data_IF_033490366759
#
_entry.id   IF_033490366759
#
_cell.length_a   1.000
_cell.length_b   1.000
_cell.length_c   1.000
_cell.angle_alpha   90.00
_cell.angle_beta   90.00
_cell.angle_gamma   90.00
#
_symmetry.space_group_name_H-M   'P 1'
#
loop_
_entity.id
_entity.type
_entity.pdbx_description
1 polymer ?
#
# COMPACT_ATOMS: atom_id res chain seq x y z
N UNK A 1 -11.09 23.87 -16.10
CA UNK A 1 -11.78 22.53 -16.14
C UNK A 1 -11.12 21.93 -15.13
N UNK A 2 -12.07 21.48 -13.67
CA UNK A 2 -11.22 20.87 -12.31
C UNK A 2 -10.48 19.27 -13.02
N UNK A 3 -9.78 18.99 -12.51
CA UNK A 3 -8.83 17.53 -12.65
C UNK A 3 -9.58 16.46 -11.76
N UNK A 4 -10.98 17.17 -11.25
CA UNK A 4 -11.41 16.27 -9.82
C UNK A 4 -12.63 15.69 -10.53
N UNK A 5 -13.32 14.42 -9.96
CA UNK A 5 -14.16 14.16 -10.74
C UNK A 5 -14.96 13.29 -9.83
N UNK A 6 -16.75 13.20 -9.52
CA UNK A 6 -17.22 12.60 -8.50
C UNK A 6 -16.87 11.28 -8.97
N UNK A 7 -16.59 10.66 -7.54
CA UNK A 7 -16.39 8.84 -8.02
C UNK A 7 -17.94 8.30 -6.99
N UNK A 8 -18.58 7.44 -7.15
CA UNK A 8 -19.40 6.63 -6.88
C UNK A 8 -19.60 5.29 -7.11
N UNK A 9 -19.93 4.63 -6.25
CA UNK A 9 -20.27 3.17 -6.51
C UNK A 9 -21.45 2.56 -5.94
N UNK A 10 -21.98 1.54 -6.22
CA UNK A 10 -22.86 0.87 -5.46
C UNK A 10 -23.00 -0.42 -5.36
N UNK A 11 -22.47 -1.14 -4.23
CA UNK A 11 -22.31 -2.77 -3.91
C UNK A 11 -23.90 -3.00 -3.54
N UNK A 12 -24.00 -4.62 -4.21
CA UNK A 12 -25.22 -5.37 -3.72
C UNK A 12 -25.16 -6.39 -3.90
N UNK A 13 -26.14 -7.28 -3.36
CA UNK A 13 -26.23 -8.94 -3.63
C UNK A 13 -26.24 -9.33 -5.22
N UNK A 14 -26.78 -8.35 -6.35
CA UNK A 14 -26.07 -8.62 -7.45
C UNK A 14 -24.90 -7.73 -8.16
N UNK A 15 -24.66 -7.01 -7.85
CA UNK A 15 -23.24 -6.34 -7.84
C UNK A 15 -22.31 -6.30 -6.67
N UNK A 16 -21.28 -7.33 -6.13
CA UNK A 16 -20.57 -7.69 -4.88
C UNK A 16 -19.51 -6.51 -5.15
N UNK A 17 -18.84 -6.21 -6.36
CA UNK A 17 -17.90 -5.94 -6.42
C UNK A 17 -17.50 -5.27 -7.50
N UNK A 18 -16.78 -3.88 -7.59
CA UNK A 18 -16.17 -3.22 -8.31
C UNK A 18 -14.86 -2.60 -8.27
N UNK A 19 -13.85 -2.57 -9.42
CA UNK A 19 -13.05 -2.49 -9.46
C UNK A 19 -12.59 -1.04 -10.03
N UNK A 20 -11.82 0.06 -9.61
CA UNK A 20 -10.95 0.94 -9.95
C UNK A 20 -9.76 0.64 -11.00
N UNK A 21 -9.29 0.90 -11.86
CA UNK A 21 -8.23 0.68 -12.41
C UNK A 21 -8.67 1.41 -14.13
N UNK A 22 -8.26 3.21 -13.84
CA UNK A 22 -8.12 4.07 -14.80
C UNK A 22 -7.27 3.71 -15.93
N UNK A 23 -6.05 3.09 -15.06
CA UNK A 23 -5.05 2.65 -16.28
C UNK A 23 -4.92 1.59 -17.23
N UNK A 24 -5.99 0.67 -16.58
CA UNK A 24 -6.34 -0.35 -17.88
C UNK A 24 -7.23 -0.04 -19.01
N UNK A 25 -7.87 1.47 -18.67
CA UNK A 25 -8.92 2.12 -19.43
C UNK A 25 -7.85 3.43 -20.50
N UNK A 26 -6.58 3.79 -20.21
CA UNK A 26 -5.89 5.18 -20.74
C UNK A 26 -5.75 5.18 -21.83
N UNK A 27 -6.03 5.82 -22.84
CA UNK A 27 -5.26 6.02 -24.43
C UNK A 27 -3.89 6.89 -24.05
N UNK A 28 -3.88 7.36 -22.95
CA UNK A 28 -2.88 8.59 -22.58
C UNK A 28 -2.41 8.27 -20.92
N UNK A 29 -0.96 7.58 -20.65
CA UNK A 29 -1.27 7.50 -19.46
C UNK A 29 -0.74 8.88 -18.40
N UNK A 30 -1.72 8.70 -17.41
CA UNK A 30 -1.82 10.44 -16.46
C UNK A 30 -1.95 9.40 -14.90
N UNK A 31 -1.25 10.39 -14.22
CA UNK A 31 -1.44 9.55 -13.04
C UNK A 31 -2.62 10.06 -12.61
N UNK A 32 -3.14 9.09 -11.57
CA UNK A 32 -4.44 8.98 -11.03
C UNK A 32 -4.61 8.40 -9.46
N UNK A 33 -5.35 9.38 -8.90
CA UNK A 33 -6.06 9.28 -7.11
C UNK A 33 -7.03 8.69 -6.89
N UNK A 34 -7.44 7.87 -6.43
CA UNK A 34 -9.25 7.52 -5.76
C UNK A 34 -9.07 8.14 -4.29
N UNK A 35 -10.04 9.10 -3.81
CA UNK A 35 -10.09 9.22 -2.72
C UNK A 35 -11.47 9.07 -2.07
N UNK A 36 -11.79 7.65 -1.36
CA UNK A 36 -13.45 7.17 -0.85
C UNK A 36 -13.21 7.82 0.44
N UNK A 37 -14.25 8.78 1.02
CA UNK A 37 -14.88 9.87 1.74
C UNK A 37 -15.40 9.03 2.59
N UNK A 38 -16.41 8.46 1.81
CA UNK A 38 -18.19 7.67 3.09
C UNK A 38 -18.27 6.45 2.22
N UNK A 39 -18.79 5.78 2.80
CA UNK A 39 -19.80 4.69 2.77
C UNK A 39 -21.08 4.85 3.35
N UNK A 40 -22.17 4.67 2.54
CA UNK A 40 -23.42 4.71 2.96
C UNK A 40 -24.39 3.53 3.09
N UNK A 41 -24.82 3.29 3.97
CA UNK A 41 -26.11 2.01 3.89
C UNK A 41 -27.22 2.53 3.25
N UNK A 42 -27.62 1.68 2.45
CA UNK A 42 -28.67 2.94 1.55
C UNK A 42 -30.16 2.50 2.35
N UNK A 43 -31.05 2.84 1.86
CA UNK A 43 -32.66 2.52 2.66
C UNK A 43 -33.55 1.76 2.66
N UNK A 44 -32.74 1.05 1.66
CA UNK A 44 -33.51 -0.42 0.94
C UNK A 44 -32.92 -1.61 1.68
N UNK A 45 -31.82 -1.48 2.43
CA UNK A 45 -31.01 -2.35 3.20
C UNK A 45 -31.76 -3.29 4.30
N UNK A 46 -31.52 -4.97 4.09
CA UNK A 46 -32.14 -5.52 4.76
C UNK A 46 -32.32 -5.53 6.52
N UNK A 47 -33.53 -5.02 7.52
CA UNK A 47 -32.95 -4.95 8.54
C UNK A 47 -31.87 -6.15 9.50
N UNK A 48 -31.13 -5.55 10.73
CA UNK A 48 -30.39 -6.63 11.56
C UNK A 48 -29.58 -7.12 10.88
N UNK A 49 -29.40 -6.61 9.45
CA UNK A 49 -28.04 -7.30 8.29
C UNK A 49 -26.82 -6.86 8.25
N UNK A 50 -25.87 -7.25 8.87
CA UNK A 50 -24.53 -6.59 8.56
C UNK A 50 -24.14 -6.55 7.78
N UNK A 51 -23.13 -5.94 6.87
CA UNK A 51 -22.70 -4.94 5.69
C UNK A 51 -21.41 -4.83 5.71
N UNK A 52 -20.46 -5.95 5.46
CA UNK A 52 -19.31 -5.61 5.43
C UNK A 52 -18.25 -5.40 3.91
N UNK A 53 -17.76 -4.53 3.73
CA UNK A 53 -17.05 -3.78 2.35
C UNK A 53 -15.75 -3.89 2.81
N UNK A 54 -14.82 -4.81 1.84
CA UNK A 54 -13.82 -4.79 2.37
C UNK A 54 -12.88 -4.01 1.12
N UNK A 55 -11.55 -3.96 1.12
CA UNK A 55 -10.78 -3.09 0.07
C UNK A 55 -9.83 -4.29 -0.18
N UNK A 56 -9.45 -4.35 -1.70
CA UNK A 56 -8.11 -4.92 -1.78
C UNK A 56 -7.19 -3.90 -2.91
N UNK A 57 -6.13 -3.63 -2.47
CA UNK A 57 -4.96 -2.85 -2.64
C UNK A 57 -3.68 -3.39 -3.17
N UNK A 58 -2.76 -2.85 -3.10
CA UNK A 58 -1.52 -2.69 -3.70
C UNK A 58 -1.10 -2.40 -2.32
N UNK A 59 0.15 -2.84 -1.66
CA UNK A 59 1.14 -2.04 -0.40
C UNK A 59 2.21 -2.35 -0.93
N UNK A 60 3.71 -2.12 -0.38
CA UNK A 60 5.23 -1.83 -0.48
C UNK A 60 5.62 -3.15 -1.31
N UNK A 61 4.83 -4.19 -1.07
CA UNK A 61 5.40 -5.62 -1.84
C UNK A 61 4.03 -6.83 -2.24
N UNK A 62 2.73 -6.84 -1.86
CA UNK A 62 1.94 -7.07 -2.15
C UNK A 62 0.94 -6.95 -1.90
N UNK A 63 -0.39 -7.67 -2.41
CA UNK A 63 -2.24 -7.15 -2.32
C UNK A 63 -2.21 -7.60 -0.84
N UNK A 64 -3.01 -6.39 -0.06
CA UNK A 64 -3.87 -6.60 0.65
C UNK A 64 -5.31 -6.66 0.70
N UNK A 65 -5.58 -7.38 1.38
CA UNK A 65 -7.50 -7.96 2.12
C UNK A 65 -8.04 -6.76 3.05
N UNK A 66 -8.24 -5.79 3.46
CA UNK A 66 -8.86 -5.06 4.52
C UNK A 66 -10.36 -4.92 4.50
N UNK A 67 -11.05 -5.82 5.99
CA UNK A 67 -12.79 -4.35 5.87
C UNK A 67 -12.08 -3.36 5.81
N UNK A 68 -13.05 -2.38 5.47
CA UNK A 68 -13.03 -0.45 5.67
C UNK A 68 -14.21 -0.18 6.18
N UNK A 69 -15.38 -1.01 5.85
CA UNK A 69 -16.82 -0.42 6.07
C UNK A 69 -17.70 -1.56 7.09
N UNK A 70 -18.08 -1.55 8.09
CA UNK A 70 -19.20 -2.30 8.34
C UNK A 70 -20.52 -1.44 9.17
N UNK A 71 -21.50 -1.68 8.57
CA UNK A 71 -22.79 -1.22 8.50
C UNK A 71 -23.68 -2.15 8.20
N UNK A 72 -24.96 -1.15 9.61
CA UNK A 72 -25.75 -2.30 9.87
C UNK A 72 -27.30 -1.54 10.14
N UNK A 73 -28.09 -1.53 9.51
CA UNK A 73 -29.66 -0.84 9.98
C UNK A 73 -29.88 -0.60 11.12
N UNK A 74 -30.39 0.43 12.23
CA UNK A 74 -30.20 1.02 13.12
C UNK A 74 -29.12 0.79 14.19
N UNK A 75 -28.39 0.54 13.54
CA UNK A 75 -26.82 0.77 14.97
C UNK A 75 -25.76 1.25 14.05
N UNK A 76 -25.07 1.31 12.46
CA UNK A 76 -24.23 2.45 11.61
C UNK A 76 -24.72 2.07 10.45
N UNK A 77 -25.57 3.44 9.81
CA UNK A 77 -26.26 3.51 8.35
C UNK A 77 -24.82 4.46 7.83
N UNK A 78 -23.83 4.73 8.28
CA UNK A 78 -22.67 5.79 7.44
C UNK A 78 -21.47 5.50 8.49
N UNK A 79 -20.55 5.44 7.81
CA UNK A 79 -18.72 5.36 8.13
C UNK A 79 -18.30 6.60 7.30
N UNK A 80 -17.26 7.14 7.78
CA UNK A 80 -16.55 8.25 7.19
C UNK A 80 -15.39 7.47 7.07
N UNK A 81 -14.85 6.81 6.02
CA UNK A 81 -13.49 6.57 5.71
C UNK A 81 -12.33 7.43 5.19
N UNK A 82 -12.79 8.82 4.58
CA UNK A 82 -11.47 9.51 4.50
C UNK A 82 -10.16 8.62 4.24
N UNK A 83 -10.14 7.67 3.06
CA UNK A 83 -8.93 6.69 2.72
C UNK A 83 -8.34 7.40 1.23
N UNK A 84 -7.50 7.46 1.10
CA UNK A 84 -6.93 7.91 -0.39
C UNK A 84 -6.18 6.43 -0.53
N UNK A 85 -6.17 6.15 -2.27
CA UNK A 85 -5.66 5.05 -3.04
C UNK A 85 -5.04 6.01 -3.98
N UNK A 86 -3.49 6.11 -4.09
CA UNK A 86 -2.85 6.42 -5.03
C UNK A 86 -2.50 5.90 -6.09
N UNK A 87 -2.44 4.45 -5.80
CA UNK A 87 -2.68 3.58 -6.69
C UNK A 87 -3.46 2.53 -7.71
N UNK A 88 -3.73 2.18 -8.25
CA UNK A 88 -4.22 1.37 -9.17
C UNK A 88 -3.71 -0.29 -9.36
N UNK A 89 -4.41 -1.15 -9.48
CA UNK A 89 -6.33 -1.23 -9.71
C UNK A 89 -6.43 -1.26 -7.38
N UNK A 90 -7.88 -0.67 -8.11
CA UNK A 90 -8.24 -0.85 -6.35
C UNK A 90 -9.72 -1.64 -6.15
N UNK A 91 -9.73 -2.38 -5.87
CA UNK A 91 -11.16 -3.50 -5.59
C UNK A 91 -12.14 -3.49 -4.32
N UNK A 92 -12.64 -2.98 -4.89
CA UNK A 92 -14.21 -2.54 -3.74
C UNK A 92 -15.11 -4.14 -3.69
N UNK A 93 -14.80 -4.79 -2.68
CA UNK A 93 -16.11 -5.91 -2.18
C UNK A 93 -16.93 -6.05 -1.33
N UNK A 94 -18.41 -5.85 -1.42
CA UNK A 94 -19.20 -6.67 -0.27
C UNK A 94 -19.09 -7.85 0.55
N UNK A 95 -18.47 -8.77 1.11
CA UNK A 95 -18.08 -9.62 1.97
C UNK A 95 -19.13 -9.98 2.49
N UNK A 96 -20.23 -9.64 3.20
CA UNK A 96 -21.39 -9.89 3.81
C UNK A 96 -22.04 -8.63 3.66
N UNK A 97 -23.89 -9.08 3.52
CA UNK A 97 -24.86 -8.34 3.56
C UNK A 97 -25.08 -8.47 2.03
N UNK A 98 -26.40 -8.00 1.95
CA UNK A 98 -27.15 -7.79 0.67
C UNK A 98 -27.20 -6.61 0.05
N UNK A 99 -26.17 -5.22 0.55
CA UNK A 99 -26.48 -3.98 0.86
C UNK A 99 -27.74 -3.48 0.26
N UNK A 100 -28.24 -2.53 -0.31
CA UNK A 100 -27.10 -1.68 -1.18
C UNK A 100 -25.96 -0.88 -0.46
N UNK A 101 -24.48 -0.87 -0.57
CA UNK A 101 -24.08 0.38 0.17
C UNK A 101 -23.20 0.89 -0.71
N UNK A 102 -23.06 1.87 -0.29
CA UNK A 102 -22.82 3.23 -1.49
C UNK A 102 -21.54 3.60 -0.96
N UNK A 103 -20.45 3.60 -1.94
CA UNK A 103 -18.72 4.31 -1.81
C UNK A 103 -19.26 5.43 -2.07
N UNK A 104 -18.70 6.30 -2.04
CA UNK A 104 -18.55 8.11 -2.13
C UNK A 104 -17.55 8.50 -2.18
N UNK A 105 -17.14 9.11 -3.03
CA UNK A 105 -15.73 10.00 -3.12
C UNK A 105 -14.88 10.77 -4.62
N UNK A 106 -14.02 10.71 -4.67
CA UNK A 106 -13.09 11.70 -5.76
C UNK A 106 -12.78 10.78 -6.18
N UNK A 107 -12.71 11.02 -7.82
CA UNK A 107 -11.15 10.57 -9.31
C UNK A 107 -10.60 11.69 -9.32
N UNK A 108 -9.47 12.09 -8.70
CA UNK A 108 -8.06 13.00 -8.94
C UNK A 108 -6.85 12.47 -10.59
N UNK A 109 -7.35 13.57 -11.31
CA UNK A 109 -6.77 13.26 -12.45
C UNK A 109 -4.87 14.15 -12.02
N UNK A 110 -3.74 13.93 -12.18
CA UNK A 110 -2.63 14.41 -12.46
C UNK A 110 -2.16 14.64 -13.63
N UNK A 111 -0.81 15.19 -13.84
CA UNK A 111 -0.39 15.36 -14.98
C UNK A 111 0.02 14.21 -15.55
N UNK A 112 -0.19 14.22 -16.88
CA UNK A 112 0.08 13.13 -17.78
C UNK A 112 1.86 12.68 -17.56
N UNK A 113 1.83 11.53 -17.78
CA UNK A 113 2.85 10.67 -17.55
C UNK A 113 3.58 10.25 -19.02
N UNK A 114 4.67 11.78 -18.84
CA UNK A 114 5.87 12.20 -20.03
C UNK A 114 6.15 10.62 -19.61
N UNK A 115 6.70 9.36 -20.19
CA UNK A 115 7.53 8.50 -20.96
C UNK A 115 8.93 9.69 -21.03
N UNK A 116 9.85 9.12 -20.46
CA UNK A 116 11.16 9.73 -20.27
C UNK A 116 11.53 9.59 -21.97
N UNK A 117 11.43 10.70 -22.65
CA UNK A 117 11.97 10.73 -24.22
C UNK A 117 12.84 11.76 -24.30
N UNK A 118 12.93 12.57 -22.59
CA UNK A 118 14.15 13.36 -23.04
C UNK A 118 15.08 13.13 -22.36
N UNK A 119 16.06 11.74 -23.26
CA UNK A 119 17.09 11.41 -23.19
C UNK A 119 18.68 11.00 -23.55
N UNK A 120 17.40 11.44 -25.17
CA UNK A 120 18.06 11.78 -26.29
C UNK A 120 18.81 12.90 -26.90
N UNK A 121 17.99 14.22 -26.37
CA UNK A 121 18.42 15.82 -26.37
C UNK A 121 19.78 16.27 -25.73
N UNK A 122 20.58 15.51 -24.78
CA UNK A 122 21.65 15.81 -24.16
C UNK A 122 22.54 15.20 -24.45
N UNK A 123 23.05 14.89 -25.81
CA UNK A 123 24.07 13.98 -26.21
C UNK A 123 24.93 15.31 -27.36
N UNK A 124 24.13 16.04 -28.26
CA UNK A 124 24.49 16.89 -28.89
C UNK A 124 25.26 18.37 -28.50
N UNK A 125 25.42 18.69 -27.14
CA UNK A 125 26.09 20.03 -26.69
C UNK A 125 28.07 19.92 -26.51
N UNK A 126 28.22 18.24 -26.53
CA UNK A 126 29.37 17.86 -26.59
C UNK A 126 30.49 18.42 -27.82
N UNK A 127 30.15 18.66 -28.87
CA UNK A 127 30.70 18.76 -29.85
C UNK A 127 31.28 20.33 -30.50
N UNK A 128 31.38 21.34 -29.85
CA UNK A 128 32.07 22.32 -30.34
C UNK A 128 32.64 23.05 -28.87
N UNK A 129 34.29 22.95 -28.91
CA UNK A 129 35.20 23.96 -28.20
C UNK A 129 36.37 23.53 -28.18
N UNK A 130 36.95 24.14 -29.20
CA UNK A 130 38.74 24.35 -29.56
C UNK A 130 39.45 23.63 -30.46
N UNK A 131 39.70 23.35 -31.64
CA UNK A 131 41.25 23.46 -32.48
C UNK A 131 42.17 24.55 -31.72
N UNK A 132 43.16 25.11 -31.73
CA UNK A 132 44.26 26.07 -31.18
C UNK A 132 45.36 25.59 -30.90
N UNK A 133 46.50 25.33 -31.66
CA UNK A 133 47.80 25.58 -32.48
C UNK A 133 48.94 25.86 -30.84
N UNK A 134 49.41 24.84 -31.07
CA UNK A 134 50.87 25.06 -31.03
C UNK A 134 52.05 25.70 -29.79
N UNK A 135 53.35 24.83 -29.56
CA UNK A 135 54.72 25.25 -29.19
C UNK A 135 55.10 25.18 -28.08
N UNK A 136 55.55 24.37 -27.34
CA UNK A 136 57.07 23.65 -27.31
C UNK A 136 57.51 25.01 -26.16
N UNK A 137 58.20 24.38 -24.88
CA UNK A 137 59.38 24.41 -24.26
C UNK A 137 59.75 23.84 -23.03
N UNK A 138 60.34 22.89 -22.38
CA UNK A 138 61.48 22.65 -21.46
C UNK A 138 61.03 23.26 -20.56
N UNK A 139 61.53 21.58 -19.37
CA UNK A 139 62.58 22.01 -18.45
C UNK A 139 62.37 22.62 -16.83
N UNK A 140 62.65 22.22 -15.77
CA UNK A 140 63.68 21.57 -14.55
C UNK A 140 63.11 20.72 -14.00
N UNK A 141 64.00 19.87 -13.43
CA UNK A 141 64.19 19.02 -12.09
C UNK A 141 64.08 19.77 -10.42
N UNK A 142 63.30 19.25 -9.63
CA UNK A 142 63.95 19.26 -8.78
C UNK A 142 63.37 18.08 -7.69
N UNK A 143 63.94 17.10 -7.22
CA UNK A 143 64.37 16.14 -6.21
C UNK A 143 63.46 16.68 -4.97
N UNK A 144 63.29 15.59 -4.20
CA UNK A 144 63.14 15.31 -2.51
C UNK A 144 61.96 14.67 -1.42
N UNK A 145 62.20 13.18 -1.82
CA UNK A 145 62.34 12.26 -0.89
C UNK A 145 61.51 12.24 -0.06
N UNK A 146 60.46 11.05 0.12
CA UNK A 146 59.70 10.49 1.35
C UNK A 146 61.19 9.88 2.37
N UNK A 147 60.77 10.13 3.59
CA UNK A 147 60.93 8.63 4.23
C UNK A 147 60.13 7.72 4.88
N UNK A 148 59.74 6.57 5.01
CA UNK A 148 59.40 5.88 5.60
C UNK A 148 59.29 5.72 7.12
N UNK A 149 57.97 5.44 7.96
CA UNK A 149 57.54 5.38 9.34
C UNK A 149 56.45 4.60 9.64
N UNK A 150 57.23 3.47 9.66
CA UNK A 150 56.07 2.29 10.77
C UNK A 150 55.21 2.82 11.99
N UNK A 151 54.23 2.23 12.72
CA UNK A 151 53.38 2.10 13.82
C UNK A 151 51.96 1.44 13.78
N UNK A 152 51.74 0.40 13.69
CA UNK A 152 51.58 -0.63 15.20
C UNK A 152 50.39 -0.47 15.64
N UNK A 153 49.50 -1.41 15.59
CA UNK A 153 47.90 -1.93 16.32
C UNK A 153 48.47 -1.84 17.69
N UNK A 154 47.09 -1.77 18.44
CA UNK A 154 46.24 -2.99 19.70
C UNK A 154 45.27 -1.32 20.24
N UNK A 155 44.30 -1.45 20.40
CA UNK A 155 43.35 -2.10 21.36
C UNK A 155 43.20 -1.60 22.87
N UNK A 156 41.63 -1.90 22.97
CA UNK A 156 41.07 -1.55 24.38
C UNK A 156 40.15 -2.18 24.48
N UNK A 157 39.13 -2.84 24.10
CA UNK A 157 38.91 -4.24 25.30
C UNK A 157 37.58 -3.51 25.69
N UNK A 158 36.80 -4.68 26.25
CA UNK A 158 36.15 -5.03 27.06
C UNK A 158 34.71 -4.18 26.80
N UNK A 159 33.56 -5.50 27.42
CA UNK A 159 33.18 -6.97 27.72
C UNK A 159 31.64 -7.27 27.77
N UNK A 160 31.67 -8.58 27.39
CA UNK A 160 30.80 -9.61 28.16
C UNK A 160 29.28 -9.35 27.81
N UNK A 161 28.54 -9.92 27.12
CA UNK A 161 27.44 -10.89 27.32
C UNK A 161 27.31 -12.50 26.80
N UNK A 162 27.89 -13.71 27.12
CA UNK A 162 28.02 -14.85 26.44
C UNK A 162 26.65 -15.61 27.80
N UNK A 163 25.74 -16.14 26.71
CA UNK A 163 25.78 -17.57 27.75
C UNK A 163 24.18 -17.89 26.75
N UNK A 164 24.24 -18.92 25.49
CA UNK A 164 23.32 -19.74 25.35
C UNK A 164 23.35 -20.79 26.13
N UNK A 165 22.64 -22.02 25.73
CA UNK A 165 21.22 -21.98 25.46
C UNK A 165 20.16 -23.54 26.09
N UNK A 166 18.80 -23.41 25.82
CA UNK A 166 18.16 -24.61 26.76
C UNK A 166 17.07 -24.73 25.24
N UNK A 167 17.11 -26.38 24.34
CA UNK A 167 16.07 -25.89 24.22
C UNK A 167 15.49 -27.44 24.92
N UNK A 168 14.18 -27.73 24.85
CA UNK A 168 13.02 -28.73 24.27
C UNK A 168 11.58 -28.50 24.73
N UNK A 169 11.67 -29.75 24.10
CA UNK A 169 10.12 -29.86 23.99
C UNK A 169 9.55 -30.36 25.19
N UNK A 170 7.82 -30.35 25.41
CA UNK A 170 6.78 -30.75 26.03
C UNK A 170 5.25 -30.92 25.15
N UNK A 171 4.96 -32.63 24.83
CA UNK A 171 3.67 -32.67 24.62
C UNK A 171 2.88 -33.19 25.76
N UNK A 172 1.70 -32.98 26.03
CA UNK A 172 0.72 -33.82 26.79
C UNK A 172 -0.86 -32.93 26.62
N UNK A 173 -1.78 -33.26 26.07
CA UNK A 173 -2.86 -34.61 25.89
C UNK A 173 -3.16 -34.57 26.97
N UNK A 174 -4.65 -34.24 26.79
CA UNK A 174 -5.97 -34.53 27.39
C UNK A 174 -6.50 -34.44 28.54
N UNK A 175 -7.55 -33.82 28.99
CA UNK A 175 -8.80 -34.46 29.28
C UNK A 175 -10.05 -34.02 29.50
N UNK A 176 -10.98 -34.55 29.47
CA UNK A 176 -12.56 -34.46 28.95
C UNK A 176 -13.36 -33.69 30.39
N UNK A 177 -14.78 -33.75 29.70
CA UNK A 177 -15.71 -34.22 30.42
C UNK A 177 -16.68 -32.57 31.05
N UNK A 178 -17.61 -32.65 30.46
CA UNK A 178 -18.81 -32.94 30.26
C UNK A 178 -20.10 -31.93 31.42
N UNK A 179 -21.06 -31.30 30.44
CA UNK A 179 -22.37 -31.55 31.45
C UNK A 179 -23.21 -30.31 30.78
N UNK A 180 -24.05 -31.01 28.80
CA UNK A 180 -25.80 -30.36 28.90
C UNK A 180 -26.22 -32.11 30.09
N UNK A 181 -27.50 -31.73 30.22
CA UNK A 181 -29.10 -31.92 29.55
C UNK A 181 -29.73 -30.78 29.62
N UNK A 182 -30.20 -30.41 28.34
CA UNK A 182 -31.29 -30.91 27.97
C UNK A 182 -33.04 -30.23 28.97
N UNK A 183 -34.53 -29.63 28.46
CA UNK A 183 -35.28 -28.89 28.85
C UNK A 183 -36.36 -28.93 29.75
N UNK A 184 -36.77 -28.07 30.50
CA UNK A 184 -37.98 -28.29 30.79
C UNK A 184 -39.13 -27.69 29.60
N UNK A 185 -39.80 -28.76 29.18
CA UNK A 185 -41.63 -28.48 29.00
C UNK A 185 -42.29 -27.94 30.14
N UNK A 186 -43.03 -26.91 29.88
CA UNK A 186 -44.18 -26.85 30.29
C UNK A 186 -45.45 -26.48 29.35
N UNK A 187 -46.79 -27.20 29.42
CA UNK A 187 -47.65 -26.91 28.78
C UNK A 187 -48.50 -26.60 29.62
N UNK A 188 -49.23 -25.80 29.45
CA UNK A 188 -50.59 -25.60 29.71
C UNK A 188 -51.54 -23.92 29.36
N UNK A 189 -52.13 -23.91 29.08
CA UNK A 189 -53.74 -24.67 29.17
C UNK A 189 -54.69 -24.00 27.56
#
# INVERSE_FOLDING_TARGET
MSDEYFYGVTLSSSHKSETWDPEAKAEYPRSNKLLIRQALLGPDAEPDELNVVQVETMCLQESIKIPVAILKVGETRQARLDIEFPDAPVTFTLIQGSGPVHLIGQHLLGALVEEFEDMEEMEEEMLDEEEGDDSQFKEDENKRKAPSGKRKTNEDEDDEEGEGPKGKKAKMSNNAKGKAPSPKKNAKK
#
